data_IF_027504333110
#
_entry.id   IF_027504333110
#
_cell.length_a   1.000
_cell.length_b   1.000
_cell.length_c   1.000
_cell.angle_alpha   90.00
_cell.angle_beta   90.00
_cell.angle_gamma   90.00
#
_symmetry.space_group_name_H-M   'P 1'
#
loop_
_entity.id
_entity.type
_entity.pdbx_description
1 polymer ?
#
# COMPACT_ATOMS: atom_id res chain seq x y z
N UNK A 1 -6.30 -23.44 4.23
CA UNK A 1 -4.88 -22.86 3.65
C UNK A 1 -5.68 -21.23 2.95
N UNK A 2 -5.98 -21.13 1.87
CA UNK A 2 -6.71 -19.91 1.44
C UNK A 2 -7.17 -19.02 2.63
N UNK A 3 -7.89 -19.13 2.98
CA UNK A 3 -9.06 -18.43 3.88
C UNK A 3 -8.37 -17.48 5.09
N UNK A 4 -6.87 -17.64 5.65
CA UNK A 4 -6.57 -17.06 6.48
C UNK A 4 -5.58 -16.05 5.64
N UNK A 5 -4.97 -16.48 4.78
CA UNK A 5 -4.15 -15.35 3.80
C UNK A 5 -5.03 -14.56 3.55
N UNK A 6 -6.01 -14.70 2.80
CA UNK A 6 -6.95 -13.65 2.34
C UNK A 6 -7.13 -13.00 3.74
N UNK A 7 -7.40 -12.64 4.48
CA UNK A 7 -8.16 -11.75 5.52
C UNK A 7 -6.29 -10.72 5.87
N UNK A 8 -5.92 -11.08 6.16
CA UNK A 8 -3.85 -10.65 6.46
C UNK A 8 -3.65 -9.78 5.03
N UNK A 9 -4.20 -10.09 3.84
CA UNK A 9 -3.73 -9.42 2.87
C UNK A 9 -4.07 -8.45 2.61
N UNK A 10 -3.22 -7.30 2.14
CA UNK A 10 -3.18 -5.43 2.13
C UNK A 10 -2.92 -5.74 0.69
N UNK A 11 -3.87 -5.40 -0.25
CA UNK A 11 -3.29 -5.21 -1.83
C UNK A 11 -2.77 -3.43 -1.49
N UNK A 12 -1.62 -3.08 -2.21
CA UNK A 12 -1.34 -1.43 -2.39
C UNK A 12 -1.27 -1.76 -3.80
N UNK A 13 -1.96 -0.11 -4.43
CA UNK A 13 -1.53 0.64 -5.52
C UNK A 13 -1.78 1.68 -5.39
N UNK A 14 -0.49 2.21 -5.33
CA UNK A 14 0.18 3.39 -5.68
C UNK A 14 1.37 3.91 -6.81
N UNK A 15 1.73 5.08 -6.60
CA UNK A 15 2.99 4.91 -7.48
C UNK A 15 3.80 4.69 -7.13
N UNK A 16 5.31 3.90 -8.20
CA UNK A 16 6.70 3.27 -8.11
C UNK A 16 7.47 4.37 -8.34
N UNK A 17 7.03 5.47 -8.35
CA UNK A 17 8.18 6.08 -8.43
C UNK A 17 9.38 6.92 -7.10
N UNK A 18 10.99 7.60 -7.37
CA UNK A 18 11.35 7.69 -6.99
C UNK A 18 10.41 9.13 -5.76
N UNK A 19 9.79 10.06 -6.06
CA UNK A 19 9.54 10.93 -5.28
C UNK A 19 8.37 10.40 -4.46
N UNK A 20 7.77 9.00 -4.56
CA UNK A 20 6.87 8.20 -4.14
C UNK A 20 7.24 7.08 -2.61
N UNK A 21 8.75 7.43 -3.15
CA UNK A 21 9.15 5.87 -2.47
C UNK A 21 8.89 5.92 -1.12
N UNK A 22 9.15 7.44 -0.19
CA UNK A 22 9.52 6.80 1.09
C UNK A 22 7.90 7.16 1.75
N UNK A 23 6.75 7.34 0.95
CA UNK A 23 5.21 7.07 0.96
C UNK A 23 4.90 5.56 0.99
N UNK A 24 5.56 4.92 -0.15
CA UNK A 24 5.37 3.47 -0.46
C UNK A 24 6.14 3.05 0.92
N UNK A 25 6.91 3.18 1.46
CA UNK A 25 7.89 2.32 2.08
C UNK A 25 7.45 2.65 3.64
N UNK A 26 6.84 3.70 3.79
CA UNK A 26 6.07 4.26 5.28
C UNK A 26 4.42 3.08 5.53
N UNK A 27 4.09 3.14 4.20
CA UNK A 27 2.92 2.30 3.88
C UNK A 27 3.07 0.63 4.10
N UNK A 28 3.95 0.28 3.51
CA UNK A 28 4.34 -1.09 3.41
C UNK A 28 4.89 -1.27 5.53
N UNK A 29 6.02 -0.30 5.70
CA UNK A 29 5.92 -0.61 7.02
C UNK A 29 4.73 -0.72 8.06
N UNK A 30 4.10 0.24 7.46
CA UNK A 30 3.02 0.58 8.57
C UNK A 30 1.53 -0.88 8.66
N UNK A 31 1.65 -1.56 7.23
CA UNK A 31 1.02 -2.68 7.54
C UNK A 31 1.32 -3.70 7.83
N UNK A 32 2.77 -3.93 7.81
CA UNK A 32 3.57 -5.13 8.65
C UNK A 32 3.78 -4.80 10.16
N UNK A 33 3.59 -3.72 10.22
CA UNK A 33 3.38 -3.05 12.13
C UNK A 33 2.44 -3.22 12.66
N UNK A 34 1.05 -3.69 11.48
CA UNK A 34 -0.56 -3.74 12.24
C UNK A 34 -0.80 -5.19 12.02
N UNK A 35 0.33 -6.03 11.76
CA UNK A 35 -0.04 -7.51 11.69
C UNK A 35 -0.54 -7.77 10.39
N UNK A 36 -0.11 -7.53 9.37
CA UNK A 36 -0.58 -7.95 7.91
C UNK A 36 0.05 -7.65 6.95
N UNK A 37 0.22 -8.53 5.94
CA UNK A 37 1.33 -8.91 4.94
C UNK A 37 1.12 -8.04 3.36
N UNK A 38 1.99 -6.26 2.60
CA UNK A 38 1.60 -6.04 2.07
C UNK A 38 2.01 -6.86 0.89
N UNK A 39 0.99 -6.68 -0.30
CA UNK A 39 1.26 -7.41 -1.66
C UNK A 39 0.99 -6.13 -2.31
N UNK A 40 1.77 -6.25 -3.52
CA UNK A 40 1.70 -4.99 -4.77
C UNK A 40 1.92 -5.93 -5.89
N UNK A 41 2.22 -4.91 -7.02
CA UNK A 41 2.69 -5.44 -7.99
C UNK A 41 4.03 -5.42 -8.32
N UNK A 42 4.71 -4.86 -7.70
CA UNK A 42 6.22 -5.40 -7.58
C UNK A 42 6.39 -6.34 -7.12
N UNK A 43 5.60 -7.24 -6.88
CA UNK A 43 5.97 -9.03 -6.51
C UNK A 43 6.76 -9.97 -7.12
N UNK A 44 6.17 -9.61 -8.57
CA UNK A 44 6.75 -10.46 -9.99
C UNK A 44 7.22 -9.29 -10.68
N UNK A 45 8.18 -10.20 -11.17
CA UNK A 45 8.62 -9.50 -12.64
C UNK A 45 9.28 -11.27 -13.51
N UNK A 46 7.66 -11.27 -14.11
CA UNK A 46 7.81 -12.23 -14.93
C UNK A 46 7.78 -11.70 -16.46
N UNK A 47 8.24 -11.61 -17.03
CA UNK A 47 7.88 -11.27 -18.59
C UNK A 47 6.92 -11.39 -19.38
N UNK A 48 6.69 -12.57 -19.21
CA UNK A 48 5.45 -13.67 -20.00
C UNK A 48 4.36 -13.67 -19.72
N UNK A 49 4.16 -12.68 -18.56
CA UNK A 49 2.84 -12.96 -17.97
C UNK A 49 2.39 -11.37 -18.18
N UNK A 50 1.05 -11.12 -18.48
CA UNK A 50 0.19 -10.01 -18.51
C UNK A 50 -0.12 -9.40 -17.56
N UNK A 51 0.64 -8.00 -16.81
CA UNK A 51 0.45 -7.05 -16.18
C UNK A 51 -0.81 -7.29 -15.50
N UNK A 52 -1.76 -7.12 -16.20
CA UNK A 52 -3.52 -6.83 -15.26
C UNK A 52 -3.72 -7.78 -14.85
N UNK A 53 -3.16 -8.98 -15.31
CA UNK A 53 -3.85 -10.54 -15.04
C UNK A 53 -2.92 -10.53 -13.75
N UNK A 54 -1.90 -10.57 -13.46
CA UNK A 54 -0.96 -10.70 -11.98
C UNK A 54 -1.66 -9.18 -11.09
N UNK A 55 -1.97 -8.34 -11.74
CA UNK A 55 -3.00 -7.25 -10.88
C UNK A 55 -3.98 -7.71 -10.15
N UNK A 56 -5.00 -8.09 -11.15
CA UNK A 56 -6.37 -8.88 -10.61
C UNK A 56 -6.15 -10.43 -10.22
N UNK A 57 -5.52 -11.20 -10.58
CA UNK A 57 -5.23 -11.88 -8.63
C UNK A 57 -4.56 -11.48 -7.89
N UNK A 58 -3.44 -10.65 -7.55
CA UNK A 58 -3.56 -10.17 -6.16
C UNK A 58 -4.68 -9.46 -5.41
N UNK A 59 -5.17 -9.12 -6.12
CA UNK A 59 -6.90 -8.71 -5.93
C UNK A 59 -7.21 -9.28 -5.27
N UNK A 60 -7.93 -10.35 -5.76
CA UNK A 60 -8.12 -11.85 -5.31
C UNK A 60 -8.35 -12.60 -4.26
N UNK A 61 -6.84 -12.35 -4.25
CA UNK A 61 -6.19 -12.77 -3.08
C UNK A 61 -5.75 -11.53 -1.57
N UNK A 62 -6.58 -10.68 -1.56
CA UNK A 62 -6.58 -9.55 -0.53
C UNK A 62 -8.12 -9.20 -0.33
N UNK A 63 -8.24 -9.39 1.59
CA UNK A 63 -9.26 -8.66 1.63
C UNK A 63 -9.12 -7.07 1.51
N UNK A 64 -8.27 -6.47 2.12
CA UNK A 64 -7.81 -5.51 2.13
C UNK A 64 -6.92 -4.48 0.58
N UNK A 65 -7.33 -3.49 0.09
CA UNK A 65 -6.80 -2.83 -0.84
C UNK A 65 -6.61 -1.13 -0.05
N UNK A 66 -5.33 -0.72 -0.47
CA UNK A 66 -5.11 0.83 -0.17
C UNK A 66 -4.80 0.90 -1.60
N UNK A 67 -5.70 2.48 -2.27
CA UNK A 67 -5.23 2.49 -3.36
C UNK A 67 -5.21 3.95 -3.04
N UNK A 68 -4.08 4.57 -3.95
CA UNK A 68 -3.54 5.64 -3.66
C UNK A 68 -3.10 6.43 -5.24
N UNK A 69 -4.29 7.49 -5.34
CA UNK A 69 -4.37 8.49 -6.35
C UNK A 69 -3.98 10.06 -6.72
N UNK A 70 -2.99 10.14 -5.83
CA UNK A 70 -2.53 11.36 -5.69
C UNK A 70 -1.83 11.38 -6.81
N UNK A 71 -1.22 10.63 -7.91
CA UNK A 71 -0.41 11.06 -8.68
C UNK A 71 -1.04 10.92 -10.53
N UNK A 72 -1.35 12.62 -10.62
CA UNK A 72 -2.20 12.73 -11.95
C UNK A 72 -1.29 13.61 -12.55
N UNK A 73 0.41 14.15 -11.92
CA UNK A 73 0.90 14.72 -13.05
C UNK A 73 0.79 14.26 -14.64
N UNK A 74 1.08 15.14 -15.37
CA UNK A 74 1.84 14.76 -17.05
C UNK A 74 3.07 14.28 -16.73
N UNK A 75 3.43 13.66 -17.54
CA UNK A 75 4.45 12.50 -17.68
C UNK A 75 4.97 13.45 -18.68
N UNK A 76 6.44 13.84 -18.74
CA UNK A 76 6.88 15.24 -19.39
C UNK A 76 7.61 14.80 -20.88
N UNK A 77 7.92 13.23 -21.23
CA UNK A 77 7.59 12.91 -22.08
C UNK A 77 6.40 12.18 -23.52
N UNK A 78 5.29 12.13 -22.82
CA UNK A 78 4.19 11.98 -23.03
C UNK A 78 3.26 12.62 -23.29
N UNK A 79 3.50 13.80 -22.41
CA UNK A 79 2.34 14.86 -21.92
C UNK A 79 1.22 14.49 -21.52
N UNK A 80 0.85 13.23 -21.36
CA UNK A 80 -0.39 12.47 -20.67
C UNK A 80 0.20 12.05 -19.08
N UNK A 81 -1.31 12.33 -18.20
CA UNK A 81 -1.52 11.45 -16.90
C UNK A 81 -1.16 9.98 -16.55
N UNK A 82 -0.54 9.16 -15.68
CA UNK A 82 -0.99 7.89 -15.57
C UNK A 82 -2.55 7.40 -14.80
N UNK A 83 -3.19 6.78 -15.58
CA UNK A 83 -4.27 6.04 -15.16
C UNK A 83 -4.04 5.34 -14.52
N UNK A 84 -3.29 3.91 -14.29
CA UNK A 84 -2.98 3.01 -13.91
C UNK A 84 -3.52 2.81 -12.20
N UNK A 85 -3.34 3.71 -11.70
CA UNK A 85 -3.88 3.69 -9.96
C UNK A 85 -5.14 4.04 -10.32
N UNK A 86 -5.64 5.01 -10.85
CA UNK A 86 -7.19 4.67 -10.97
C UNK A 86 -7.79 3.24 -11.18
N UNK A 87 -7.55 2.83 -12.74
CA UNK A 87 -7.79 1.58 -12.67
C UNK A 87 -7.91 0.40 -12.07
N UNK A 88 -6.62 0.86 -11.15
CA UNK A 88 -6.76 -0.65 -10.51
C UNK A 88 -7.66 -0.62 -9.07
N UNK A 89 -7.71 0.65 -9.00
CA UNK A 89 -8.73 1.01 -8.16
C UNK A 89 -10.14 0.74 -7.91
N UNK A 90 -10.73 0.85 -9.86
CA UNK A 90 -11.87 0.50 -10.45
C UNK A 90 -12.54 -0.81 -10.27
N UNK A 91 -11.25 -2.18 -10.63
CA UNK A 91 -10.87 -3.36 -10.96
C UNK A 91 -11.31 -3.66 -9.29
N UNK A 92 -10.81 -3.24 -8.08
CA UNK A 92 -10.58 -3.57 -7.11
C UNK A 92 -12.42 -3.71 -6.25
N UNK A 93 -12.72 -1.95 -6.92
CA UNK A 93 -14.11 -1.74 -6.51
C UNK A 93 -15.34 -2.57 -7.39
N UNK A 94 -14.62 -2.87 -8.47
CA UNK A 94 -15.85 -3.62 -9.09
C UNK A 94 -15.84 -5.19 -8.08
N UNK A 95 -14.41 -5.57 -8.29
CA UNK A 95 -14.70 -6.80 -7.39
C UNK A 95 -15.61 -7.34 -6.01
N UNK A 96 -15.11 -5.97 -5.07
CA UNK A 96 -16.44 -5.59 -4.17
C UNK A 96 -17.90 -5.49 -4.14
N UNK A 97 -18.04 -4.99 -5.60
CA UNK A 97 -19.41 -4.79 -5.91
C UNK A 97 -20.04 -6.28 -6.34
N UNK A 98 -19.25 -6.45 -7.61
CA UNK A 98 -20.28 -7.57 -8.64
C UNK A 98 -19.54 -9.11 -8.26
N UNK A 99 -17.98 -9.00 -7.43
CA UNK A 99 -17.50 -10.19 -7.33
C UNK A 99 -18.38 -11.26 -6.40
N UNK A 100 -17.26 -12.12 -6.07
CA UNK A 100 -18.28 -13.65 -5.25
C UNK A 100 -17.99 -13.14 -3.90
N UNK A 101 -19.17 -14.13 -3.12
CA UNK A 101 -19.34 -13.40 -1.53
C UNK A 101 -18.17 -13.46 -0.81
N UNK A 102 -16.92 -13.70 -1.00
CA UNK A 102 -15.39 -12.81 -0.31
C UNK A 102 -15.87 -12.20 -0.94
N UNK A 103 -15.58 -11.78 -2.54
CA UNK A 103 -15.22 -10.09 -2.75
C UNK A 103 -15.42 -9.14 -1.72
N UNK A 104 -17.15 -9.70 -1.67
CA UNK A 104 -18.12 -8.33 -1.17
C UNK A 104 -17.35 -7.90 0.71
N UNK A 105 -17.05 -9.19 1.03
CA UNK A 105 -15.80 -8.76 2.08
C UNK A 105 -15.30 -7.82 1.85
N UNK A 106 -14.56 -7.49 0.71
CA UNK A 106 -13.11 -6.62 0.58
C UNK A 106 -13.52 -4.84 1.19
N UNK A 107 -12.51 -4.51 1.92
CA UNK A 107 -12.58 -2.85 2.84
C UNK A 107 -11.06 -2.43 1.85
N UNK A 108 -11.37 -0.50 1.52
CA UNK A 108 -10.85 -0.24 0.73
C UNK A 108 -10.18 1.12 1.41
N UNK A 109 -9.19 1.26 1.55
CA UNK A 109 -8.90 3.20 1.69
C UNK A 109 -8.43 3.50 0.54
N UNK A 110 -8.88 4.73 0.16
CA UNK A 110 -8.56 5.24 -0.68
C UNK A 110 -7.51 6.45 -0.08
N UNK A 111 -6.38 6.88 -0.88
CA UNK A 111 -5.77 7.80 -0.24
C UNK A 111 -5.69 9.19 -1.25
N UNK A 112 -5.03 10.36 -0.81
CA UNK A 112 -4.76 11.24 -1.68
C UNK A 112 -3.83 12.36 -1.14
N UNK A 113 -2.67 13.29 -2.04
CA UNK A 113 -1.85 14.26 -1.85
C UNK A 113 -2.60 15.32 -0.77
N UNK A 114 -3.88 15.78 -1.51
CA UNK A 114 -4.62 16.91 -0.84
C UNK A 114 -6.09 16.56 -0.57
N UNK A 115 -6.71 17.03 0.53
CA UNK A 115 -8.00 16.75 0.36
C UNK A 115 -9.29 17.25 -0.05
N UNK A 116 -9.98 16.30 -1.37
CA UNK A 116 -11.34 16.91 -1.97
C UNK A 116 -10.20 17.00 -3.32
N UNK A 117 -9.17 16.98 -4.00
CA UNK A 117 -8.53 17.52 -5.04
C UNK A 117 -9.00 16.45 -6.04
N UNK A 118 -9.12 15.13 -5.40
CA UNK A 118 -9.67 14.31 -6.20
C UNK A 118 -11.23 14.42 -7.32
N UNK A 119 -12.03 15.54 -6.42
CA UNK A 119 -13.03 16.15 -7.11
C UNK A 119 -12.89 16.27 -8.85
N UNK A 120 -11.95 16.59 -9.15
CA UNK A 120 -11.18 17.59 -10.10
C UNK A 120 -11.13 16.57 -11.58
N UNK A 121 -10.50 15.31 -10.83
CA UNK A 121 -9.88 14.79 -12.22
C UNK A 121 -11.01 13.04 -11.67
N UNK A 122 -11.61 12.55 -10.77
CA UNK A 122 -12.31 11.24 -10.88
C UNK A 122 -13.69 11.78 -9.91
N UNK A 123 -14.59 12.58 -9.95
CA UNK A 123 -15.83 13.01 -9.09
C UNK A 123 -16.46 11.78 -9.02
N UNK A 124 -16.82 10.99 -9.58
CA UNK A 124 -17.38 10.02 -9.77
C UNK A 124 -17.18 9.03 -8.41
N UNK A 125 -16.04 8.95 -7.51
CA UNK A 125 -15.85 8.71 -6.35
C UNK A 125 -16.18 9.48 -5.21
N UNK A 126 -17.04 10.57 -5.72
CA UNK A 126 -17.57 11.46 -4.61
C UNK A 126 -18.79 11.02 -3.81
N UNK A 127 -18.33 11.76 -2.33
CA UNK A 127 -18.85 10.33 -1.41
C UNK A 127 -18.36 9.94 -0.11
N UNK A 128 -16.91 8.95 -1.30
CA UNK A 128 -16.34 8.04 -0.49
C UNK A 128 -15.08 9.23 0.07
N UNK A 129 -15.38 8.40 2.06
CA UNK A 129 -14.35 8.71 2.77
C UNK A 129 -12.55 8.82 2.67
N UNK A 130 -12.30 9.84 1.84
CA UNK A 130 -10.58 9.85 0.96
C UNK A 130 -9.79 10.20 1.73
N UNK A 131 -8.71 10.11 2.59
CA UNK A 131 -8.31 10.34 3.58
C UNK A 131 -6.65 11.41 2.82
N UNK A 132 -5.91 12.38 3.04
CA UNK A 132 -5.05 13.02 2.74
C UNK A 132 -3.63 12.59 3.70
N UNK A 133 -2.84 12.80 2.74
CA UNK A 133 -1.47 12.31 3.60
C UNK A 133 -0.41 13.45 3.51
N UNK A 134 -0.72 14.58 2.66
CA UNK A 134 -0.31 15.66 2.13
C UNK A 134 1.43 15.04 1.71
N UNK A 135 1.45 14.63 1.32
CA UNK A 135 2.89 13.96 1.13
C UNK A 135 4.27 13.87 1.70
N UNK A 136 3.48 13.08 3.11
CA UNK A 136 4.22 12.71 4.08
C UNK A 136 3.95 11.80 4.46
N UNK A 137 5.30 10.98 4.70
CA UNK A 137 5.13 9.21 5.16
C UNK A 137 4.89 9.19 6.76
N UNK A 138 5.21 10.04 7.63
CA UNK A 138 5.04 9.82 8.92
C UNK A 138 3.08 10.30 9.04
N UNK A 139 2.48 11.04 8.16
CA UNK A 139 1.06 11.02 8.37
C UNK A 139 0.33 10.08 7.52
N UNK A 140 0.94 8.93 6.97
CA UNK A 140 -0.29 7.87 5.98
C UNK A 140 0.22 6.75 6.99
N UNK A 141 0.89 6.94 8.17
CA UNK A 141 1.59 5.60 9.24
C UNK A 141 -0.21 5.63 10.50
N UNK A 142 -0.66 6.87 10.84
CA UNK A 142 -1.90 6.23 11.35
C UNK A 142 -3.06 6.61 10.95
N UNK A 143 -3.36 6.74 9.88
CA UNK A 143 -4.10 7.40 8.76
C UNK A 143 -4.73 4.95 8.59
N UNK A 144 -3.51 4.54 7.82
CA UNK A 144 -3.62 3.19 7.91
C UNK A 144 -3.85 1.99 9.01
N UNK A 145 -3.15 2.81 10.07
CA UNK A 145 -3.19 1.95 11.21
C UNK A 145 -4.93 2.33 11.61
N UNK A 146 -5.38 3.40 11.74
CA UNK A 146 -6.77 3.61 12.37
C UNK A 146 -7.84 2.81 11.27
N UNK A 147 -7.38 2.79 9.75
CA UNK A 147 -8.46 2.08 9.27
C UNK A 147 -8.33 0.43 9.22
N UNK A 148 -7.26 0.07 9.28
CA UNK A 148 -7.09 -1.26 9.74
C UNK A 148 -7.56 -2.03 11.08
N UNK A 149 -7.35 -1.17 12.04
CA UNK A 149 -7.96 -1.21 13.27
C UNK A 149 -9.92 -1.00 13.71
N UNK A 150 -10.28 -0.40 12.79
CA UNK A 150 -11.94 0.37 12.56
C UNK A 150 -12.60 -1.28 11.49
N UNK A 151 -11.72 -1.66 10.51
CA UNK A 151 -12.09 -2.76 10.09
C UNK A 151 -11.71 -4.32 10.44
N UNK A 152 -11.09 -4.36 11.43
CA UNK A 152 -10.48 -5.82 11.88
C UNK A 152 -10.83 -5.61 13.48
N UNK A 153 -12.03 -6.07 14.03
CA UNK A 153 -12.31 -6.28 15.30
C UNK A 153 -11.87 -6.52 16.67
N UNK A 154 -11.05 -7.85 15.97
CA UNK A 154 -10.63 -8.93 17.04
C UNK A 154 -8.76 -8.90 17.01
N UNK A 155 -8.47 -8.01 16.79
CA UNK A 155 -6.78 -8.03 16.16
C UNK A 155 -6.30 -6.55 17.18
N UNK A 156 -5.45 -6.67 18.37
CA UNK A 156 -4.89 -5.32 18.77
C UNK A 156 -3.63 -5.06 17.85
N UNK A 157 -4.07 -3.59 17.73
CA UNK A 157 -2.76 -3.04 16.79
C UNK A 157 -2.52 -1.92 17.70
N UNK A 158 -1.12 -2.00 17.44
CA UNK A 158 0.11 -0.67 18.16
C UNK A 158 -0.89 0.88 17.91
N UNK A 159 -0.57 1.47 18.68
CA UNK A 159 -1.05 3.20 18.50
C UNK A 159 -0.29 3.34 17.24
N UNK A 160 -1.03 4.60 16.59
CA UNK A 160 -0.42 5.12 15.32
C UNK A 160 1.04 5.87 16.05
N UNK A 161 1.41 6.83 16.77
CA UNK A 161 2.43 6.94 17.20
C UNK A 161 3.53 6.02 17.64
N UNK A 162 2.96 4.85 18.39
CA UNK A 162 4.25 4.11 18.17
C UNK A 162 4.38 3.57 16.96
N UNK A 163 3.78 3.28 16.65
CA UNK A 163 4.40 2.56 14.95
C UNK A 163 4.74 3.26 14.04
N UNK A 164 5.01 4.84 14.19
CA UNK A 164 5.46 6.25 13.84
C UNK A 164 6.77 6.22 14.30
N UNK A 165 6.86 5.94 15.70
CA UNK A 165 8.31 5.95 16.56
C UNK A 165 9.72 4.67 15.74
N UNK A 166 8.82 3.38 15.64
CA UNK A 166 8.93 2.34 14.99
C UNK A 166 9.80 2.66 13.95
N UNK A 167 9.21 2.86 13.08
CA UNK A 167 9.23 3.21 11.21
C UNK A 167 10.42 4.45 11.84
N UNK A 168 10.33 5.36 12.03
CA UNK A 168 11.28 6.32 12.44
C UNK A 168 13.04 5.57 12.77
N UNK A 169 12.61 4.49 13.90
CA UNK A 169 13.96 4.21 14.23
C UNK A 169 14.36 2.63 13.40
N UNK A 170 13.50 2.52 12.71
CA UNK A 170 14.08 1.38 11.58
C UNK A 170 14.53 2.18 10.10
N UNK A 171 14.57 3.60 9.92
CA UNK A 171 14.44 3.86 8.41
C UNK A 171 16.13 4.52 8.89
N UNK A 172 16.67 4.60 10.62
CA UNK A 172 17.47 5.44 10.82
C UNK A 172 18.81 4.36 11.16
N UNK A 173 18.22 3.12 10.93
CA UNK A 173 18.68 1.46 10.88
C UNK A 173 19.16 0.88 9.55
N UNK A 174 18.24 1.13 8.71
CA UNK A 174 17.92 0.84 7.45
C UNK A 174 19.53 0.69 6.37
N UNK A 175 20.25 1.64 6.37
CA UNK A 175 21.66 1.79 5.48
C UNK A 175 22.53 0.89 6.34
N UNK A 176 22.24 0.95 7.73
CA UNK A 176 23.21 -0.33 8.08
C UNK A 176 22.75 -1.79 8.34
N UNK A 177 21.82 -1.88 8.29
CA UNK A 177 21.01 -3.17 7.83
C UNK A 177 21.47 -3.49 6.15
N UNK A 178 21.12 -2.57 5.44
CA UNK A 178 21.34 -2.85 3.74
C UNK A 178 23.07 -2.61 3.77
N UNK A 179 24.14 -2.87 4.79
CA UNK A 179 25.75 -2.53 4.67
C UNK A 179 25.95 -4.07 4.73
N UNK A 180 25.28 -4.56 6.24
CA UNK A 180 25.22 -5.97 6.47
C UNK A 180 24.95 -7.22 4.76
N UNK A 181 23.71 -6.78 4.48
CA UNK A 181 23.39 -7.70 3.17
C UNK A 181 24.06 -7.46 1.41
N UNK A 182 25.16 -6.26 1.63
CA UNK A 182 25.44 -5.85 0.37
C UNK A 182 24.44 -5.60 -0.18
N UNK A 183 23.27 -5.02 0.29
CA UNK A 183 22.40 -3.52 -0.36
C UNK A 183 22.58 -2.30 -0.21
N UNK A 184 21.65 -2.16 -1.65
CA UNK A 184 22.14 -0.46 -1.72
C UNK A 184 20.27 0.19 -1.58
N UNK A 185 20.77 1.10 0.08
CA UNK A 185 19.41 1.45 0.43
C UNK A 185 18.36 2.03 -0.26
N UNK A 186 18.95 2.86 -1.40
CA UNK A 186 18.42 3.45 -2.74
C UNK A 186 17.83 2.81 -3.93
N UNK A 187 18.42 1.68 -3.96
CA UNK A 187 17.54 0.52 -5.04
C UNK A 187 17.19 -0.68 -4.50
N UNK A 188 17.01 -0.83 -3.14
CA UNK A 188 15.91 -2.27 -2.61
C UNK A 188 14.61 -2.41 -3.51
N UNK A 189 14.63 -3.54 -4.10
CA UNK A 189 13.11 -4.10 -4.94
C UNK A 189 12.34 -3.65 -3.76
N UNK A 190 11.54 -4.12 -3.61
CA UNK A 190 9.90 -4.29 -2.86
C UNK A 190 10.26 -5.57 -2.05
N UNK A 191 10.49 -6.84 -2.89
CA UNK A 191 10.55 -8.13 -1.69
C UNK A 191 12.45 -7.68 -0.94
N UNK A 192 12.89 -7.37 -1.23
CA UNK A 192 13.88 -6.79 -0.25
C UNK A 192 13.84 -5.95 0.96
N UNK A 193 13.20 -4.88 0.52
CA UNK A 193 12.48 -4.06 1.32
C UNK A 193 11.48 -4.99 2.22
N UNK A 194 10.46 -5.23 2.04
CA UNK A 194 9.59 -6.05 2.57
C UNK A 194 10.28 -7.19 3.88
N UNK A 195 11.01 -7.52 2.93
CA UNK A 195 11.70 -9.07 4.05
C UNK A 195 12.89 -8.17 4.97
N UNK A 196 13.09 -6.89 4.55
CA UNK A 196 14.26 -6.19 6.13
C UNK A 196 12.62 -6.12 6.85
N UNK A 197 11.59 -5.17 6.75
CA UNK A 197 10.89 -5.04 7.20
C UNK A 197 10.41 -5.91 8.15
N UNK A 198 10.31 -7.12 7.72
CA UNK A 198 9.71 -8.40 8.47
C UNK A 198 10.31 -8.80 9.58
N UNK A 199 11.55 -8.94 8.88
CA UNK A 199 12.60 -9.10 9.84
C UNK A 199 13.02 -8.57 11.38
N UNK A 200 13.20 -6.96 10.38
CA UNK A 200 13.36 -6.18 11.58
C UNK A 200 12.48 -6.03 12.93
N UNK A 201 10.96 -6.28 12.24
CA UNK A 201 9.84 -6.28 13.05
C UNK A 201 9.75 -7.42 14.38
N UNK A 202 10.28 -8.63 13.79
CA UNK A 202 10.29 -9.89 14.42
C UNK A 202 11.24 -10.16 15.44
N UNK A 203 12.39 -8.85 15.50
CA UNK A 203 13.34 -8.58 16.33
C UNK A 203 12.99 -7.46 17.32
N UNK A 204 12.36 -7.11 16.76
CA UNK A 204 12.10 -5.46 17.69
C UNK A 204 10.31 -5.38 17.89
N UNK A 205 10.04 -6.51 18.95
CA UNK A 205 8.70 -6.84 19.09
C UNK A 205 7.80 -5.70 19.61
#
# INVERSE_FOLDING_TARGET
MGNHEYVSNVFINCPFDNNYRDIFRAIVFAVFDCGYIPRCALEFDDAAQVRIEEITKIISECKFGIHDISRTELDTKSNLPRFNMPLELGIFLGAKKYGSRKDKSKVCLILDREQYRYRIFISNISGQDIKSHNNDPYKVIPIIRNWLRNSSKDVIIPGGAAIRSRYQLFTTELPDLCSVLKFEPDNLIFNDYAWLVSEWLRKNP
#
